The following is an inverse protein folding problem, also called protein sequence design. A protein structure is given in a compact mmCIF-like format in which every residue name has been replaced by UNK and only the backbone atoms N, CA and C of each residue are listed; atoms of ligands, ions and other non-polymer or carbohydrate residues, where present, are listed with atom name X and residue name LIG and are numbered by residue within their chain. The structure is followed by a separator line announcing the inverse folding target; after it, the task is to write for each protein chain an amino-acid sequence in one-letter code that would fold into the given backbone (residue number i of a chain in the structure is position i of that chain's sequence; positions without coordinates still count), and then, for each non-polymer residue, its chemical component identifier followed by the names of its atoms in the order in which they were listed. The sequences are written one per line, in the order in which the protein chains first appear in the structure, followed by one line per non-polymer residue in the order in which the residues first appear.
data_IF_215753604571
#
_entry.id   IF_215753604571
#
_cell.length_a   1.000
_cell.length_b   1.000
_cell.length_c   1.000
_cell.angle_alpha   90.00
_cell.angle_beta   90.00
_cell.angle_gamma   90.00
#
_symmetry.space_group_name_H-M   'P 1'
#
loop_
_entity.id
_entity.type
_entity.pdbx_description
1 polymer ?
#
# COMPACT_ATOMS: atom_id res chain seq x y z
N UNK A 1 2.55 -5.03 14.46
CA UNK A 1 2.60 -3.85 14.67
C UNK A 1 3.57 -2.99 15.06
N UNK A 2 5.02 -3.92 14.99
CA UNK A 2 6.52 -3.18 14.73
C UNK A 2 6.85 -2.91 13.30
N UNK A 3 6.07 -3.47 12.36
CA UNK A 3 6.58 -3.23 10.87
C UNK A 3 6.09 -1.59 10.57
N UNK A 4 5.40 -1.24 11.20
CA UNK A 4 4.71 0.58 10.51
C UNK A 4 5.85 1.29 11.25
N UNK A 5 6.35 1.18 12.26
CA UNK A 5 7.24 1.39 13.49
C UNK A 5 8.62 1.43 12.77
N UNK A 6 9.07 1.03 12.14
CA UNK A 6 10.12 0.75 11.46
C UNK A 6 10.39 1.74 10.18
N UNK A 7 8.76 1.91 9.57
CA UNK A 7 9.00 2.67 8.25
C UNK A 7 8.26 3.82 8.60
N UNK A 8 8.06 4.00 9.88
CA UNK A 8 7.98 5.67 10.53
C UNK A 8 9.25 6.32 10.58
N UNK A 9 10.12 5.54 10.93
CA UNK A 9 11.90 5.87 11.28
C UNK A 9 12.97 5.90 10.20
N UNK A 10 12.38 5.31 9.64
CA UNK A 10 13.99 5.10 7.65
C UNK A 10 13.42 6.70 7.59
N UNK A 11 12.14 6.80 6.91
CA UNK A 11 12.16 8.23 6.48
C UNK A 11 11.86 9.38 6.12
N UNK A 12 12.73 9.86 7.00
CA UNK A 12 12.85 11.44 7.22
C UNK A 12 11.29 12.22 7.49
N UNK A 13 10.06 11.52 8.25
CA UNK A 13 8.91 12.01 8.12
C UNK A 13 9.03 13.21 8.84
N UNK A 14 8.19 14.24 8.04
CA UNK A 14 7.78 15.31 8.25
C UNK A 14 6.27 15.41 8.79
N UNK A 15 5.87 15.75 10.14
CA UNK A 15 4.96 15.95 10.85
C UNK A 15 3.34 15.73 9.71
N UNK A 16 3.72 16.30 8.08
CA UNK A 16 2.56 16.26 7.33
C UNK A 16 2.26 15.46 6.40
N UNK A 17 3.37 14.59 6.64
CA UNK A 17 3.64 12.67 5.62
C UNK A 17 2.54 12.14 5.94
N UNK A 18 1.63 12.05 5.07
CA UNK A 18 0.50 11.10 5.12
C UNK A 18 0.52 9.89 5.86
N UNK A 19 1.83 9.37 5.72
CA UNK A 19 1.78 7.75 6.97
C UNK A 19 1.82 8.31 8.43
N UNK A 20 2.36 9.48 8.58
CA UNK A 20 1.62 9.57 10.31
C UNK A 20 0.25 9.31 10.75
N UNK A 21 -0.29 9.40 9.77
CA UNK A 21 -1.95 9.17 10.23
C UNK A 21 -2.22 8.01 9.89
N UNK A 22 -1.14 6.72 10.04
CA UNK A 22 -1.62 5.74 9.82
C UNK A 22 -2.33 4.69 11.07
N UNK A 23 -3.57 4.22 10.37
CA UNK A 23 -3.89 3.21 12.03
C UNK A 23 -3.92 1.88 11.51
N UNK A 24 -4.36 0.83 12.68
CA UNK A 24 -4.25 -0.55 12.10
C UNK A 24 -5.23 -0.61 11.32
N UNK A 25 -4.88 -1.90 10.53
CA UNK A 25 -6.28 -2.30 9.12
C UNK A 25 -6.56 -3.42 9.46
N UNK A 26 -7.84 -3.13 9.50
CA UNK A 26 -8.71 -4.36 9.71
C UNK A 26 -9.30 -5.12 8.64
N UNK A 27 -9.68 -6.32 9.11
CA UNK A 27 -9.83 -7.47 7.84
C UNK A 27 -10.81 -6.97 7.09
N UNK A 28 -11.95 -6.49 7.58
CA UNK A 28 -12.98 -5.42 6.60
C UNK A 28 -12.42 -4.57 5.41
N UNK A 29 -11.38 -3.96 6.73
CA UNK A 29 -10.70 -2.65 5.68
C UNK A 29 -10.18 -3.19 4.42
N UNK A 30 -9.36 -4.64 4.67
CA UNK A 30 -7.91 -5.07 4.08
C UNK A 30 -9.71 -5.63 2.55
N UNK A 31 -10.38 -6.28 2.75
CA UNK A 31 -11.57 -6.69 2.17
C UNK A 31 -11.72 -5.98 1.07
N UNK A 32 -12.25 -4.74 1.47
CA UNK A 32 -12.66 -3.78 0.67
C UNK A 32 -11.00 -2.91 -0.06
N UNK A 33 -10.33 -2.76 0.43
CA UNK A 33 -9.08 -2.77 -0.25
C UNK A 33 -8.67 -3.65 -1.71
N UNK A 34 -8.95 -4.53 -1.33
CA UNK A 34 -8.60 -5.91 -2.57
C UNK A 34 -9.82 -5.15 -3.06
N UNK A 35 -10.95 -5.34 -3.10
CA UNK A 35 -11.85 -5.26 -3.95
C UNK A 35 -11.80 -3.91 -4.77
N UNK A 36 -11.39 -2.90 -4.42
CA UNK A 36 -10.76 -1.96 -5.01
C UNK A 36 -10.10 -2.00 -5.90
N UNK A 37 -8.96 -2.43 -5.48
CA UNK A 37 -7.16 -3.03 -6.33
C UNK A 37 -8.36 -3.72 -7.58
N UNK A 38 -8.69 -4.74 -7.64
CA UNK A 38 -9.92 -5.65 -8.60
C UNK A 38 -10.40 -4.90 -9.44
N UNK A 39 -10.77 -3.74 -8.94
CA UNK A 39 -11.94 -2.71 -9.56
C UNK A 39 -11.24 -1.96 -10.76
N UNK A 40 -9.96 -1.07 -10.28
CA UNK A 40 -8.76 -0.59 -10.93
C UNK A 40 -8.13 -1.38 -11.99
N UNK A 41 -8.38 -2.52 -11.81
CA UNK A 41 -7.69 -3.60 -13.01
C UNK A 41 -9.30 -3.66 -13.83
N UNK A 42 -10.20 -3.63 -13.65
CA UNK A 42 -10.98 -3.86 -14.64
C UNK A 42 -11.34 -2.59 -15.63
N UNK A 43 -11.85 -1.18 -14.63
CA UNK A 43 -11.59 -0.10 -15.32
C UNK A 43 -10.56 0.89 -15.42
N UNK A 44 -9.56 0.99 -16.46
CA UNK A 44 -8.56 1.89 -16.77
C UNK A 44 -8.31 3.19 -16.48
N UNK A 45 -7.96 3.70 -15.43
CA UNK A 45 -7.44 5.35 -15.56
C UNK A 45 -6.26 5.69 -15.57
N UNK A 46 -5.94 6.71 -16.15
CA UNK A 46 -4.58 7.32 -16.57
C UNK A 46 -3.66 7.13 -14.96
N UNK A 47 -4.29 7.91 -13.85
CA UNK A 47 -4.24 8.22 -12.55
C UNK A 47 -4.12 7.54 -11.90
N UNK A 48 -4.05 6.63 -10.87
CA UNK A 48 -4.76 5.99 -9.50
C UNK A 48 -5.35 7.43 -8.93
N UNK A 49 -5.14 8.12 -8.63
CA UNK A 49 -5.87 9.36 -7.97
C UNK A 49 -7.15 9.94 -8.64
N UNK A 50 -7.11 9.46 -9.91
CA UNK A 50 -8.65 9.86 -10.56
C UNK A 50 -9.78 9.30 -10.52
N UNK A 51 -9.73 8.12 -10.14
CA UNK A 51 -10.14 7.22 -9.48
C UNK A 51 -11.37 7.82 -8.35
N UNK A 52 -10.79 8.81 -7.79
CA UNK A 52 -11.72 9.31 -6.33
C UNK A 52 -11.38 10.83 -6.98
N UNK A 53 -11.70 11.30 -7.97
CA UNK A 53 -12.39 12.74 -8.47
C UNK A 53 -13.46 12.72 -8.58
N UNK A 54 -14.62 13.57 -8.43
CA UNK A 54 -15.40 14.14 -8.69
C UNK A 54 -15.68 14.73 -9.69
N UNK A 55 -14.81 14.99 -10.50
CA UNK A 55 -15.02 15.35 -11.82
C UNK A 55 -16.13 14.91 -12.72
N UNK A 56 -17.03 15.22 -13.61
CA UNK A 56 -18.38 14.69 -13.91
C UNK A 56 -18.32 13.47 -15.06
N UNK A 57 -16.78 13.49 -15.90
CA UNK A 57 -16.16 12.50 -16.45
C UNK A 57 -15.26 11.67 -15.73
N UNK A 58 -14.97 11.49 -14.83
CA UNK A 58 -14.19 10.55 -13.86
C UNK A 58 -15.01 10.19 -12.97
N UNK A 59 -15.99 10.58 -12.39
CA UNK A 59 -17.01 10.47 -11.28
C UNK A 59 -17.53 8.93 -10.63
N UNK A 60 -16.61 8.34 -10.18
CA UNK A 60 -17.19 6.56 -10.06
C UNK A 60 -16.83 6.84 -8.09
N UNK A 61 -18.32 7.22 -8.36
CA UNK A 61 -18.93 7.37 -6.71
C UNK A 61 -18.37 5.93 -5.58
N UNK A 62 -18.37 4.78 -6.34
CA UNK A 62 -17.61 3.24 -5.79
C UNK A 62 -16.67 3.51 -5.05
N UNK A 63 -15.47 4.29 -5.69
CA UNK A 63 -14.56 4.11 -4.87
C UNK A 63 -14.47 5.23 -3.54
N UNK A 64 -14.77 6.34 -3.91
CA UNK A 64 -15.04 7.27 -2.68
C UNK A 64 -15.97 6.78 -1.32
N UNK A 65 -17.13 5.68 -1.96
CA UNK A 65 -17.77 5.28 -1.07
C UNK A 65 -17.39 4.20 0.00
N UNK A 66 -16.47 3.43 -0.59
CA UNK A 66 -15.94 2.51 0.13
C UNK A 66 -14.67 2.77 0.81
N UNK A 67 -13.81 3.28 0.32
CA UNK A 67 -12.60 3.87 1.01
C UNK A 67 -12.22 5.54 0.42
N UNK A 68 -11.94 6.28 1.44
CA UNK A 68 -10.63 7.22 0.83
C UNK A 68 -9.31 7.20 -0.16
N UNK A 69 -9.35 8.19 -0.54
CA UNK A 69 -8.48 7.84 -1.88
C UNK A 69 -6.79 7.99 -0.92
N UNK A 70 -6.98 8.78 0.65
CA UNK A 70 -5.77 8.69 1.05
C UNK A 70 -5.55 7.65 2.32
N UNK A 71 -6.22 6.85 2.64
CA UNK A 71 -6.59 5.76 3.09
C UNK A 71 -5.82 4.22 2.43
N UNK A 72 -6.31 4.36 1.15
CA UNK A 72 -6.18 3.60 0.09
C UNK A 72 -4.76 3.84 -0.16
N UNK A 73 -4.21 4.80 -0.63
CA UNK A 73 -2.72 4.84 -1.16
C UNK A 73 -2.22 4.54 0.48
N UNK A 74 -2.40 4.86 1.53
CA UNK A 74 -1.37 4.79 2.37
C UNK A 74 -1.29 2.92 2.70
N UNK A 75 -2.43 2.50 2.57
CA UNK A 75 -2.76 0.39 3.08
C UNK A 75 -1.62 0.00 1.28
N UNK A 76 -1.83 0.66 0.30
CA UNK A 76 -1.18 0.08 -0.77
C UNK A 76 0.58 0.26 -0.55
N UNK A 77 1.05 1.76 0.05
CA UNK A 77 2.23 1.74 0.48
C UNK A 77 2.72 0.79 1.48
N UNK A 78 2.32 0.38 2.15
CA UNK A 78 2.14 -0.21 3.73
C UNK A 78 2.41 -2.12 3.41
N UNK A 79 1.43 -2.05 2.27
CA UNK A 79 1.41 -3.51 1.63
C UNK A 79 2.97 -4.57 1.47
N UNK A 80 3.26 -4.96 2.68
CA UNK A 80 4.46 -6.22 2.79
C UNK A 80 3.93 -7.00 2.87
N UNK A 81 4.38 -8.11 2.12
CA UNK A 81 4.41 -9.84 2.11
C UNK A 81 5.44 -10.11 3.26
N UNK A 82 6.54 -9.98 2.95
CA UNK A 82 7.76 -10.71 3.81
C UNK A 82 7.96 -9.81 5.16
N UNK A 83 8.31 -10.76 5.78
CA UNK A 83 8.95 -10.62 6.98
C UNK A 83 10.19 -10.07 7.53
N UNK A 84 10.24 -9.23 7.80
CA UNK A 84 11.95 -8.54 8.17
C UNK A 84 12.23 -9.62 8.78
N UNK A 85 13.30 -10.25 8.19
CA UNK A 85 14.58 -10.93 8.84
C UNK A 85 14.91 -10.84 10.35
N UNK A 86 14.42 -11.35 11.50
CA UNK A 86 14.93 -10.85 12.59
C UNK A 86 16.80 -10.80 12.78
N UNK A 87 16.64 -9.83 13.09
CA UNK A 87 18.65 -9.67 13.21
C UNK A 87 19.20 -11.01 13.66
N UNK A 88 20.03 -11.86 12.83
CA UNK A 88 20.60 -12.95 12.88
C UNK A 88 19.83 -14.64 12.38
N UNK A 89 18.63 -14.24 12.07
CA UNK A 89 18.33 -15.64 10.65
C UNK A 89 19.41 -15.26 9.46
N UNK A 90 20.39 -16.01 8.75
CA UNK A 90 20.79 -16.37 8.00
C UNK A 90 19.72 -16.27 6.64
N UNK A 91 19.18 -15.59 6.38
CA UNK A 91 18.82 -16.56 5.03
C UNK A 91 19.06 -16.78 3.31
N UNK A 92 20.02 -18.05 3.71
CA UNK A 92 20.26 -18.98 2.87
C UNK A 92 19.28 -19.09 1.75
N UNK A 93 18.87 -17.92 0.98
CA UNK A 93 18.25 -17.85 -0.01
C UNK A 93 19.22 -16.70 -1.12
N UNK A 94 20.58 -16.54 -0.63
CA UNK A 94 20.98 -16.24 -1.87
C UNK A 94 20.92 -17.04 -3.28
N UNK A 95 19.57 -16.85 -4.06
CA UNK A 95 19.93 -17.62 -5.50
C UNK A 95 21.50 -17.09 -5.92
N UNK A 96 21.80 -18.54 -5.85
CA UNK A 96 23.61 -18.54 -6.81
C UNK A 96 23.39 -17.43 -7.90
N UNK A 97 23.90 -16.66 -7.76
CA UNK A 97 24.51 -16.00 -9.14
C UNK A 97 25.73 -17.17 -9.57
N UNK A 98 25.55 -17.68 -10.89
CA UNK A 98 26.29 -18.51 -11.33
C UNK A 98 26.85 -17.69 -12.13
N UNK A 99 27.81 -16.89 -11.49
CA UNK A 99 29.23 -16.55 -12.72
C UNK A 99 29.60 -17.52 -12.97
N UNK A 100 29.10 -18.23 -14.21
CA UNK A 100 29.95 -19.21 -15.00
C UNK A 100 29.79 -18.22 -16.61
N UNK A 101 30.06 -17.27 -16.53
CA UNK A 101 30.94 -17.38 -18.04
C UNK A 101 32.11 -15.60 -18.25
#
# INVERSE_FOLDING_TARGET
MEYVEDIFCSQGITDKSRITRWKSVTCDEILKFIALVLHTGTIKMNRLQDYWKSHPLYNMKCFSAFMSRDRFLIILRCLHFARKPVYGENFTDQLYKSDHF
#
